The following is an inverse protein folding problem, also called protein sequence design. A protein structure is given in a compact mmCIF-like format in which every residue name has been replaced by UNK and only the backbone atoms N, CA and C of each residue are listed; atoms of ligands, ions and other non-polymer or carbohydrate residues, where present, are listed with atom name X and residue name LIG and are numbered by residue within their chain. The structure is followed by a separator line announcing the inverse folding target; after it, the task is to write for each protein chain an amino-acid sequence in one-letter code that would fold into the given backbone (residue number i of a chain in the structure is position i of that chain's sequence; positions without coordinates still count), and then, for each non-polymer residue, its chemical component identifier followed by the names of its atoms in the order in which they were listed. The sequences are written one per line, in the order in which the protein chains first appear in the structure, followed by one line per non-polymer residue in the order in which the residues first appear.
data_IF_563491313260
#
_entry.id   IF_563491313260
#
_cell.length_a   1.000
_cell.length_b   1.000
_cell.length_c   1.000
_cell.angle_alpha   90.00
_cell.angle_beta   90.00
_cell.angle_gamma   90.00
#
_symmetry.space_group_name_H-M   'P 1'
#
loop_
_entity.id
_entity.type
_entity.pdbx_description
1 polymer ?
#
# COMPACT_ATOMS: atom_id res chain seq x y z
N UNK A 1 14.42 2.15 3.22
CA UNK A 1 14.77 2.24 2.04
C UNK A 1 14.46 4.09 1.32
N UNK A 2 15.39 4.65 1.51
CA UNK A 2 15.69 6.31 1.04
C UNK A 2 16.35 6.90 -0.01
N UNK A 3 15.87 7.65 -1.23
CA UNK A 3 16.56 8.02 -2.00
C UNK A 3 17.50 9.14 -1.76
N UNK A 4 18.74 8.92 -2.18
CA UNK A 4 20.39 10.21 -1.86
C UNK A 4 20.17 11.20 -1.72
N UNK A 5 19.32 12.30 -2.51
CA UNK A 5 18.86 13.09 -2.15
C UNK A 5 17.84 13.79 -1.30
N UNK A 6 17.37 12.82 -0.49
CA UNK A 6 16.21 12.36 0.35
C UNK A 6 17.14 12.63 1.91
N UNK A 7 18.45 12.06 1.87
CA UNK A 7 18.91 12.16 3.14
C UNK A 7 19.25 13.18 4.01
N UNK A 8 19.69 14.47 3.43
CA UNK A 8 19.86 16.00 4.02
C UNK A 8 18.51 16.57 4.43
N UNK A 9 17.13 15.88 3.46
CA UNK A 9 15.84 16.69 4.27
C UNK A 9 15.20 15.73 4.73
N UNK A 10 15.04 14.14 5.06
CA UNK A 10 14.42 13.93 5.93
C UNK A 10 15.20 13.26 6.99
N UNK A 11 14.82 13.15 8.37
CA UNK A 11 14.73 12.44 9.61
C UNK A 11 15.90 10.55 9.43
N UNK A 12 16.66 10.90 9.63
CA UNK A 12 16.92 9.20 9.29
C UNK A 12 16.51 8.97 10.88
N UNK A 13 16.31 7.76 10.57
CA UNK A 13 15.71 6.94 12.15
C UNK A 13 16.95 6.06 12.39
N UNK A 14 17.45 6.15 13.88
CA UNK A 14 18.39 5.33 13.85
C UNK A 14 17.82 4.12 14.33
N UNK A 15 17.20 3.50 14.35
CA UNK A 15 16.83 2.26 15.26
C UNK A 15 16.40 1.47 13.84
N UNK A 16 16.95 1.31 12.35
CA UNK A 16 16.66 0.91 11.36
C UNK A 16 17.66 -0.58 11.55
N UNK A 17 16.74 -1.93 11.37
CA UNK A 17 17.93 -2.92 10.98
C UNK A 17 18.76 -3.33 9.91
N UNK A 18 17.93 -1.83 8.41
CA UNK A 18 19.11 -2.22 7.43
C UNK A 18 18.22 -0.47 6.89
N UNK A 19 19.75 0.12 5.99
CA UNK A 19 19.06 1.34 5.42
C UNK A 19 19.44 1.14 4.40
N UNK A 20 18.86 0.62 3.20
CA UNK A 20 18.80 0.46 1.76
C UNK A 20 18.76 2.01 0.95
N UNK A 21 19.88 2.67 0.42
CA UNK A 21 19.64 3.86 -0.42
C UNK A 21 19.73 3.77 -1.46
N UNK A 22 18.87 4.70 -2.39
CA UNK A 22 18.41 4.57 -3.87
C UNK A 22 19.12 5.58 -4.44
N UNK A 23 19.30 5.71 -5.37
CA UNK A 23 19.81 6.48 -6.88
C UNK A 23 18.42 7.38 -7.25
N UNK A 24 17.54 7.06 -6.87
CA UNK A 24 16.25 7.61 -7.62
C UNK A 24 14.83 7.09 -6.73
N UNK A 25 13.92 8.28 -6.50
CA UNK A 25 12.61 7.81 -6.54
C UNK A 25 11.88 6.28 -6.96
N UNK A 26 11.87 6.30 -8.05
CA UNK A 26 11.60 5.22 -9.03
C UNK A 26 12.02 3.74 -8.50
N UNK A 27 13.56 3.68 -8.09
CA UNK A 27 14.51 2.79 -7.29
C UNK A 27 13.91 2.73 -6.56
N UNK A 28 13.42 3.30 -5.59
CA UNK A 28 12.91 3.79 -4.30
C UNK A 28 11.78 3.17 -3.71
N UNK A 29 10.65 3.14 -4.49
CA UNK A 29 9.14 2.84 -4.93
C UNK A 29 9.22 1.29 -5.22
N UNK A 30 9.92 0.60 -6.41
CA UNK A 30 10.57 -0.66 -6.79
C UNK A 30 10.44 -1.31 -5.56
N UNK A 31 12.06 -0.66 -5.18
CA UNK A 31 12.59 -1.79 -4.11
C UNK A 31 11.74 -1.60 -2.96
N UNK A 32 10.92 -1.00 -2.59
CA UNK A 32 9.83 -1.00 -1.28
C UNK A 32 8.88 -2.02 -1.67
N UNK A 33 8.16 -1.90 -3.22
CA UNK A 33 7.33 -2.62 -3.74
C UNK A 33 7.72 -3.96 -3.33
N UNK A 34 9.18 -4.70 -3.80
CA UNK A 34 9.61 -6.01 -4.23
C UNK A 34 9.72 -6.64 -2.91
N UNK A 35 10.07 -5.61 -1.86
CA UNK A 35 10.28 -6.41 -0.58
C UNK A 35 9.21 -6.26 0.37
N UNK A 36 7.63 -5.57 0.28
CA UNK A 36 6.54 -5.70 0.87
C UNK A 36 5.65 -6.69 0.43
N UNK A 37 5.08 -7.45 1.63
CA UNK A 37 4.14 -8.66 1.33
C UNK A 37 2.80 -8.03 1.25
N UNK A 38 2.31 -6.66 1.86
CA UNK A 38 1.42 -6.22 1.99
C UNK A 38 1.58 -4.57 1.79
N UNK A 39 0.60 -3.57 1.51
CA UNK A 39 0.76 -2.60 2.03
C UNK A 39 -0.14 -1.85 2.85
N UNK A 40 0.20 -1.15 3.74
CA UNK A 40 -0.49 -0.27 5.05
C UNK A 40 -0.43 1.37 5.05
N UNK A 41 -1.47 2.06 4.39
CA UNK A 41 -1.32 3.41 4.32
C UNK A 41 -2.25 4.19 5.47
N UNK A 42 -1.20 5.05 6.05
CA UNK A 42 -1.46 5.80 7.16
C UNK A 42 -1.76 7.55 6.36
N UNK A 43 -2.18 8.02 7.36
CA UNK A 43 -2.91 9.81 6.58
C UNK A 43 -1.29 10.61 6.15
N UNK A 44 -1.82 10.57 4.51
CA UNK A 44 -0.32 11.31 4.23
C UNK A 44 -0.56 12.64 3.17
N UNK A 45 0.40 13.41 2.92
CA UNK A 45 -0.06 14.17 1.79
C UNK A 45 0.12 13.28 0.41
N UNK A 46 0.52 14.11 -0.43
CA UNK A 46 1.15 14.66 -2.11
C UNK A 46 2.15 12.57 -2.32
N UNK A 47 3.08 12.51 -1.41
CA UNK A 47 4.15 11.42 -1.13
C UNK A 47 3.35 10.69 -1.05
N UNK A 48 2.31 10.18 -0.24
CA UNK A 48 1.87 8.87 -0.14
C UNK A 48 0.63 8.82 -1.30
N UNK A 49 -0.13 9.98 -1.19
CA UNK A 49 -1.03 9.36 -2.40
C UNK A 49 0.24 9.00 -3.85
N UNK A 50 1.28 9.35 -4.56
CA UNK A 50 2.04 9.07 -5.37
C UNK A 50 1.79 7.06 -5.37
N UNK A 51 2.35 7.45 -3.66
CA UNK A 51 2.96 5.74 -3.73
C UNK A 51 1.64 4.36 -4.07
N UNK A 52 0.45 5.56 -3.28
CA UNK A 52 -0.91 4.67 -3.16
C UNK A 52 -1.17 3.98 -4.68
N UNK A 53 -1.42 5.25 -5.30
CA UNK A 53 -1.78 5.37 -7.02
C UNK A 53 -1.10 4.32 -7.61
N UNK A 54 0.26 4.29 -7.56
CA UNK A 54 0.95 3.54 -8.45
C UNK A 54 0.81 2.09 -8.09
N UNK A 55 0.60 1.91 -7.13
CA UNK A 55 0.88 0.63 -6.13
C UNK A 55 -0.89 0.07 -6.43
N UNK A 56 -2.25 1.40 -6.63
CA UNK A 56 -3.00 0.68 -7.21
C UNK A 56 -3.12 0.27 -8.32
N UNK A 57 -2.87 0.96 -9.40
CA UNK A 57 -2.61 0.70 -10.83
C UNK A 57 -1.76 -0.47 -11.21
N UNK A 58 -0.93 -1.18 -10.38
CA UNK A 58 -0.04 -2.10 -10.50
C UNK A 58 -1.07 -3.39 -10.39
N UNK A 59 -1.85 -3.02 -9.35
CA UNK A 59 -2.96 -4.12 -9.13
C UNK A 59 -3.68 -4.18 -9.78
N UNK A 60 -4.79 -2.84 -10.40
CA UNK A 60 -5.32 -3.12 -11.34
C UNK A 60 -5.46 -3.61 -12.69
N UNK A 61 -3.76 -3.39 -13.00
CA UNK A 61 -3.07 -4.36 -14.46
C UNK A 61 -2.29 -5.75 -14.09
N UNK A 62 -2.82 -6.28 -12.74
CA UNK A 62 -2.71 -7.43 -12.38
C UNK A 62 -1.13 -7.72 -12.58
N UNK A 63 -0.32 -7.39 -12.31
CA UNK A 63 1.32 -7.08 -11.32
C UNK A 63 1.04 -7.44 -10.32
N UNK A 64 0.27 -7.66 -9.57
CA UNK A 64 0.05 -8.46 -7.74
C UNK A 64 -1.25 -8.60 -7.20
N UNK A 65 -1.22 -9.27 -6.13
CA UNK A 65 -2.59 -9.59 -5.76
C UNK A 65 -2.11 -9.02 -4.28
N UNK A 66 -1.32 -8.69 -3.63
CA UNK A 66 -0.98 -7.94 -2.49
C UNK A 66 -1.81 -6.75 -1.77
N UNK A 67 -2.43 -6.79 -0.88
CA UNK A 67 -2.87 -6.60 -0.04
C UNK A 67 -2.67 -5.45 0.40
N UNK A 68 -3.89 -4.09 0.30
CA UNK A 68 -3.74 -3.03 0.21
C UNK A 68 -4.71 -2.19 1.47
N UNK A 69 -4.16 -1.56 2.18
CA UNK A 69 -5.14 -0.96 3.27
C UNK A 69 -5.07 -0.35 3.88
N UNK A 70 -5.82 1.18 4.21
CA UNK A 70 -5.76 2.14 4.25
C UNK A 70 -6.64 2.80 5.64
N UNK A 71 -5.89 3.42 6.79
CA UNK A 71 -5.92 3.19 7.87
C UNK A 71 -6.96 4.74 7.99
N UNK A 72 -8.39 4.54 8.83
CA UNK A 72 -9.36 5.76 8.18
C UNK A 72 -9.64 6.45 9.65
N UNK A 73 -8.26 7.39 9.69
CA UNK A 73 -8.04 8.10 10.71
C UNK A 73 -8.66 9.76 10.66
N UNK A 74 -9.63 9.97 11.01
CA UNK A 74 -10.75 10.96 10.93
C UNK A 74 -10.97 11.07 9.59
N UNK A 75 -11.56 10.30 8.99
CA UNK A 75 -11.70 10.52 7.58
C UNK A 75 -11.18 10.44 6.51
N UNK A 76 -9.68 10.64 7.13
CA UNK A 76 -9.02 10.61 5.68
C UNK A 76 -9.07 9.57 4.84
N UNK A 77 -9.17 8.10 5.20
CA UNK A 77 -9.53 7.16 4.06
C UNK A 77 -10.35 7.09 3.24
N UNK A 78 -11.51 8.09 4.03
CA UNK A 78 -12.90 7.84 3.72
C UNK A 78 -12.76 8.91 2.36
N UNK A 79 -12.07 9.73 2.48
CA UNK A 79 -12.17 11.16 1.64
C UNK A 79 -11.23 10.28 0.54
N UNK A 80 -10.30 9.38 0.67
CA UNK A 80 -9.48 8.94 -0.80
C UNK A 80 -10.47 7.79 -1.38
N UNK A 81 -11.47 7.14 -0.46
CA UNK A 81 -12.46 6.25 -1.09
C UNK A 81 -13.41 7.44 -1.86
N UNK A 82 -14.08 8.07 -1.56
CA UNK A 82 -14.76 9.11 -2.00
C UNK A 82 -14.12 9.73 -3.30
N UNK A 83 -12.98 10.26 -3.63
CA UNK A 83 -12.24 10.64 -5.02
C UNK A 83 -11.95 9.54 -5.85
N UNK A 84 -11.51 7.51 -5.07
CA UNK A 84 -12.16 6.89 -6.81
C UNK A 84 -13.66 7.03 -7.35
N UNK A 85 -13.70 6.58 -6.02
CA UNK A 85 -15.91 6.56 -6.44
C UNK A 85 -16.29 7.91 -6.97
N UNK A 86 -15.85 9.39 -6.91
CA UNK A 86 -16.31 9.87 -7.93
C UNK A 86 -15.81 9.80 -9.73
N UNK A 87 -14.66 8.77 -9.64
CA UNK A 87 -13.74 8.54 -10.90
C UNK A 87 -14.19 7.12 -11.51
N UNK A 88 -15.06 6.57 -10.61
CA UNK A 88 -15.79 5.63 -11.18
C UNK A 88 -17.15 6.28 -11.81
N UNK A 89 -17.88 7.01 -10.87
CA UNK A 89 -19.22 8.39 -11.33
C UNK A 89 -18.87 8.71 -12.79
N UNK A 90 -17.87 9.53 -12.85
CA UNK A 90 -17.29 9.93 -13.77
C UNK A 90 -17.22 9.54 -15.07
N UNK A 91 -17.29 8.24 -15.01
CA UNK A 91 -16.91 6.79 -16.21
C UNK A 91 -15.00 6.97 -16.55
N UNK A 92 -14.17 7.36 -15.49
CA UNK A 92 -12.97 7.49 -16.00
C UNK A 92 -12.59 5.89 -15.22
N UNK A 93 -12.82 5.26 -14.49
CA UNK A 93 -12.51 3.97 -13.73
C UNK A 93 -13.97 2.78 -13.85
N UNK A 94 -13.66 1.84 -13.97
CA UNK A 94 -14.76 0.43 -14.36
C UNK A 94 -14.65 0.46 -12.71
N UNK A 95 -16.04 -0.02 -11.74
CA UNK A 95 -16.94 -0.23 -10.52
C UNK A 95 -15.96 -1.08 -9.59
N UNK A 96 -15.06 -2.29 -10.32
CA UNK A 96 -13.96 -2.96 -9.56
C UNK A 96 -12.88 -2.69 -9.22
N UNK A 97 -12.48 -1.42 -9.46
CA UNK A 97 -11.27 -0.39 -8.73
C UNK A 97 -11.51 -0.04 -7.78
N UNK A 98 -13.03 -0.29 -7.12
CA UNK A 98 -12.86 0.30 -5.91
C UNK A 98 -12.44 -0.52 -4.50
N UNK A 99 -12.42 -2.07 -5.49
CA UNK A 99 -12.26 -3.50 -4.06
C UNK A 99 -10.78 -3.21 -4.07
N UNK A 100 -9.80 -2.40 -4.94
CA UNK A 100 -8.55 -2.72 -4.91
C UNK A 100 -7.81 -2.53 -3.92
N UNK A 101 -8.41 -1.63 -2.61
CA UNK A 101 -7.92 -1.54 -1.20
C UNK A 101 -8.99 -1.69 -0.32
N UNK A 102 -8.77 -1.79 0.62
CA UNK A 102 -9.62 -1.92 2.05
C UNK A 102 -9.29 -1.10 3.29
N UNK A 103 -10.57 0.11 4.00
CA UNK A 103 -10.72 0.87 4.43
C UNK A 103 -10.92 0.20 5.82
N UNK A 104 -9.66 0.25 7.05
CA UNK A 104 -9.57 -0.45 8.43
C UNK A 104 -9.85 1.19 9.05
N UNK A 105 -10.31 0.77 10.68
CA UNK A 105 -10.36 2.04 11.72
C UNK A 105 -8.86 2.49 11.74
N UNK A 106 -8.28 1.35 12.45
CA UNK A 106 -7.01 1.68 13.14
C UNK A 106 -6.03 0.96 12.84
N UNK A 107 -4.70 0.82 13.44
CA UNK A 107 -3.78 0.29 13.34
C UNK A 107 -4.06 -1.16 13.63
N UNK A 108 -4.72 -1.58 14.94
CA UNK A 108 -5.19 -2.82 15.49
C UNK A 108 -5.70 -3.81 14.38
N UNK A 109 -6.93 -3.04 13.87
CA UNK A 109 -7.60 -3.70 13.01
C UNK A 109 -6.73 -3.83 11.58
N UNK A 110 -6.08 -3.28 10.88
CA UNK A 110 -5.17 -3.22 9.71
C UNK A 110 -3.89 -4.61 10.45
N UNK A 111 -3.69 -4.79 11.49
CA UNK A 111 -3.00 -5.71 12.20
C UNK A 111 -3.69 -7.18 11.95
N UNK A 112 -4.92 -7.24 12.63
CA UNK A 112 -5.73 -8.20 12.72
C UNK A 112 -6.23 -8.73 10.92
N UNK A 113 -6.17 -7.78 10.21
CA UNK A 113 -6.48 -8.01 8.64
C UNK A 113 -5.88 -8.44 8.16
N UNK A 114 -3.87 -8.37 8.54
CA UNK A 114 -3.15 -8.78 7.93
C UNK A 114 -2.76 -10.55 8.34
N UNK A 115 -3.29 -10.49 9.20
CA UNK A 115 -2.93 -11.82 10.54
C UNK A 115 -3.82 -13.33 9.05
N UNK A 116 -5.50 -12.36 9.17
CA UNK A 116 -6.04 -13.59 8.29
C UNK A 116 -5.59 -13.52 7.25
N UNK A 117 -4.93 -12.45 5.92
CA UNK A 117 -4.31 -12.73 4.77
C UNK A 117 -3.56 -13.84 5.20
N UNK A 118 -2.13 -13.88 5.86
CA UNK A 118 -1.33 -14.68 6.03
C UNK A 118 -1.50 -16.02 6.49
N UNK A 119 -2.48 -16.44 7.02
CA UNK A 119 -3.66 -17.49 7.12
C UNK A 119 -3.84 -18.33 6.00
N UNK A 120 -4.41 -17.39 5.32
CA UNK A 120 -5.39 -17.38 3.57
C UNK A 120 -4.07 -18.31 2.65
N UNK A 121 -2.69 -17.92 2.78
CA UNK A 121 -1.87 -17.77 1.76
C UNK A 121 -1.20 -19.28 2.58
N UNK A 122 -0.97 -19.01 3.78
CA UNK A 122 -0.59 -20.26 4.33
C UNK A 122 -1.22 -21.78 4.09
N UNK A 123 -2.77 -21.46 4.29
CA UNK A 123 -3.57 -22.82 4.09
C UNK A 123 -4.14 -23.27 2.86
N UNK A 124 -3.85 -21.74 1.60
CA UNK A 124 -3.74 -22.37 0.35
C UNK A 124 -2.68 -22.92 -0.34
N UNK A 125 -1.03 -22.83 0.59
CA UNK A 125 -0.06 -23.30 0.12
C UNK A 125 -0.26 -24.95 0.64
N UNK A 126 -0.75 -25.32 1.60
CA UNK A 126 -1.03 -26.50 2.54
C UNK A 126 -1.64 -27.77 1.89
N UNK A 127 -2.92 -26.91 0.99
CA UNK A 127 -3.75 -27.58 0.30
C UNK A 127 -3.16 -28.49 -1.35
N UNK A 128 -2.00 -27.52 -1.39
CA UNK A 128 -2.01 -27.26 -3.01
C UNK A 128 -0.31 -28.88 -3.01
N UNK A 129 0.00 -29.32 -1.90
CA UNK A 129 0.84 -30.60 -1.84
C UNK A 129 -0.15 -31.96 -1.18
N UNK A 130 -1.36 -31.98 -1.74
CA UNK A 130 -2.05 -33.34 -2.27
C UNK A 130 -2.64 -33.83 -3.01
#
# INVERSE_FOLDING_TARGET
IIPDFLRAREVEFPGLTELIVTDTMHTRKRRMFARADAFVVLPGGLGTLDELMEILTWKQLGRHAKPILLIDIRGWASRVAALIDGVIEDGFARPPVRELFETVPDVAAALARLETYSESVNGASSLGNL
#
